data_IF_941481065822
#
_entry.id   IF_941481065822
#
_cell.length_a   1.000
_cell.length_b   1.000
_cell.length_c   1.000
_cell.angle_alpha   90.00
_cell.angle_beta   90.00
_cell.angle_gamma   90.00
#
_symmetry.space_group_name_H-M   'P 1'
#
loop_
_entity.id
_entity.type
_entity.pdbx_description
1 polymer ?
#
# COMPACT_ATOMS: atom_id res chain seq x y z
N UNK A 1 20.85 -3.75 -32.15
CA UNK A 1 20.25 -3.72 -30.64
C UNK A 1 20.18 -2.71 -30.27
N UNK A 2 18.98 -1.74 -30.70
CA UNK A 2 18.81 -0.39 -30.13
C UNK A 2 17.96 -0.98 -28.52
N UNK A 3 18.90 -0.85 -27.57
CA UNK A 3 18.72 -0.40 -26.65
C UNK A 3 17.60 0.64 -25.99
N UNK A 4 15.88 0.34 -26.57
CA UNK A 4 14.96 1.30 -25.97
C UNK A 4 15.32 1.42 -24.38
N UNK A 5 15.17 2.84 -24.58
CA UNK A 5 15.45 3.76 -22.90
C UNK A 5 14.64 3.88 -22.17
N UNK A 6 13.35 3.04 -22.41
CA UNK A 6 11.97 3.08 -21.30
C UNK A 6 12.15 2.06 -20.01
N UNK A 7 13.22 2.99 -19.15
CA UNK A 7 12.67 3.35 -17.82
C UNK A 7 11.32 3.71 -17.94
N UNK A 8 10.34 3.07 -17.84
CA UNK A 8 9.12 3.44 -17.47
C UNK A 8 8.72 3.81 -15.62
N UNK A 9 8.85 5.56 -15.99
CA UNK A 9 9.06 5.85 -14.43
C UNK A 9 7.98 5.71 -13.68
N UNK A 10 7.68 4.72 -12.75
CA UNK A 10 6.80 4.20 -12.33
C UNK A 10 6.29 5.58 -11.57
N UNK A 11 5.20 5.94 -11.70
CA UNK A 11 4.41 7.46 -11.20
C UNK A 11 3.75 6.96 -9.86
N UNK A 12 3.79 8.37 -8.55
CA UNK A 12 3.49 7.94 -7.86
C UNK A 12 2.31 6.86 -7.47
N UNK A 13 1.47 6.91 -8.46
CA UNK A 13 0.00 6.00 -8.43
C UNK A 13 0.36 4.71 -8.44
N UNK A 14 1.31 4.46 -9.54
CA UNK A 14 1.44 2.82 -9.74
C UNK A 14 2.22 2.55 -8.87
N UNK A 15 3.06 3.46 -8.10
CA UNK A 15 3.80 3.14 -6.65
C UNK A 15 2.45 2.54 -5.33
N UNK A 16 1.64 3.73 -5.32
CA UNK A 16 0.75 2.91 -4.43
C UNK A 16 -0.16 2.01 -4.56
N UNK A 17 -0.41 1.89 -6.09
CA UNK A 17 -1.57 0.57 -6.21
C UNK A 17 -0.57 -1.39 -5.71
N UNK A 18 0.86 -0.95 -6.19
CA UNK A 18 1.75 -1.96 -6.15
C UNK A 18 1.84 -1.95 -4.29
N UNK A 19 2.01 -0.87 -3.80
CA UNK A 19 2.05 -1.23 -2.14
C UNK A 19 0.68 -1.85 -1.72
N UNK A 20 -0.45 -1.15 -1.89
CA UNK A 20 -1.55 -1.77 -1.53
C UNK A 20 -2.30 -3.43 -2.22
N UNK A 21 -1.03 -3.77 -3.30
CA UNK A 21 -1.38 -5.41 -3.48
C UNK A 21 -0.56 -5.81 -2.78
N UNK A 22 0.67 -5.41 -2.39
CA UNK A 22 1.49 -5.89 -1.27
C UNK A 22 0.97 -6.00 -0.11
N UNK A 23 0.68 -5.14 0.51
CA UNK A 23 -0.20 -5.34 1.80
C UNK A 23 -1.20 -6.23 2.27
N UNK A 24 -1.92 -5.95 1.09
CA UNK A 24 -3.58 -7.01 0.98
C UNK A 24 -2.84 -8.34 0.98
N UNK A 25 -2.00 -8.70 0.43
CA UNK A 25 -1.50 -9.97 0.15
C UNK A 25 -0.93 -10.52 1.29
N UNK A 26 -0.12 -9.61 2.27
CA UNK A 26 0.24 -9.76 2.70
C UNK A 26 -0.34 -10.11 4.83
N UNK A 27 -1.37 -9.60 4.57
CA UNK A 27 -2.51 -9.73 5.67
C UNK A 27 -3.13 -11.03 5.24
N UNK A 28 -3.61 -11.17 4.01
CA UNK A 28 -4.06 -13.28 3.99
C UNK A 28 -3.06 -13.85 4.02
N UNK A 29 -1.63 -13.72 3.83
CA UNK A 29 -1.07 -14.74 4.59
C UNK A 29 -0.25 -14.56 6.31
N UNK A 30 -1.00 -13.84 6.88
CA UNK A 30 -0.74 -13.83 8.34
C UNK A 30 -2.06 -14.42 9.17
N UNK A 31 -1.68 -15.21 10.26
CA UNK A 31 -2.33 -15.91 11.12
C UNK A 31 -3.02 -14.64 11.85
N UNK A 32 -1.95 -13.30 12.32
CA UNK A 32 -2.46 -12.67 13.02
C UNK A 32 -2.19 -11.31 12.69
N UNK A 33 -2.86 -10.27 13.25
CA UNK A 33 -2.56 -8.97 12.04
C UNK A 33 -1.36 -8.13 12.87
N UNK A 34 -0.40 -8.01 11.73
CA UNK A 34 1.19 -7.24 12.18
C UNK A 34 0.74 -6.19 12.22
N UNK A 35 1.27 -5.29 13.44
CA UNK A 35 1.22 -4.31 13.88
C UNK A 35 2.44 -3.52 13.48
N UNK A 36 1.74 -2.19 12.60
CA UNK A 36 2.65 -1.55 11.58
C UNK A 36 3.13 0.18 12.49
N UNK A 37 2.17 0.38 13.63
CA UNK A 37 3.06 1.10 14.43
C UNK A 37 2.04 1.36 15.74
N UNK A 38 2.40 2.29 16.80
CA UNK A 38 1.72 1.88 18.01
C UNK A 38 1.63 3.45 18.23
N UNK A 39 0.36 4.21 18.25
CA UNK A 39 -0.06 5.37 18.36
C UNK A 39 -0.57 6.01 19.83
N UNK A 40 -0.30 7.41 20.02
CA UNK A 40 -0.13 7.51 21.62
C UNK A 40 -1.56 7.63 22.13
N UNK A 41 -2.82 7.04 21.48
CA UNK A 41 -4.02 7.28 21.78
C UNK A 41 -3.90 5.87 21.98
N UNK A 42 -3.27 4.78 22.05
CA UNK A 42 -3.19 3.58 22.66
C UNK A 42 -3.37 2.25 21.47
N UNK A 43 -3.78 3.17 20.27
CA UNK A 43 -4.47 2.08 19.48
C UNK A 43 -3.10 1.50 18.26
N UNK A 44 -2.87 0.33 18.33
CA UNK A 44 -2.57 -0.21 17.49
C UNK A 44 -2.71 -0.51 15.89
N UNK A 45 -2.07 0.52 14.96
CA UNK A 45 -1.90 0.35 13.58
C UNK A 45 -1.65 -0.77 13.03
N UNK A 46 -2.39 -1.23 12.13
CA UNK A 46 -2.36 -2.78 11.46
C UNK A 46 -2.14 -2.69 9.90
N UNK A 47 -1.42 -3.85 8.90
CA UNK A 47 -1.44 -3.57 8.33
C UNK A 47 -3.04 -3.58 7.67
N UNK A 48 -4.29 -3.78 7.70
CA UNK A 48 -5.25 -3.46 7.27
C UNK A 48 -5.76 -2.28 7.53
N UNK A 49 -5.20 -1.63 8.70
CA UNK A 49 -5.65 -0.04 8.28
C UNK A 49 -4.47 0.90 7.52
N UNK A 50 -3.71 0.03 7.11
CA UNK A 50 -2.84 1.04 6.23
C UNK A 50 -3.29 0.29 4.68
N UNK A 51 -4.34 -0.74 4.53
CA UNK A 51 -5.08 -0.79 3.09
C UNK A 51 -5.68 0.07 3.10
N UNK A 52 -6.90 0.22 4.12
CA UNK A 52 -8.15 0.91 4.34
C UNK A 52 -7.95 2.07 4.09
N UNK A 53 -6.57 2.91 4.27
CA UNK A 53 -6.03 4.04 4.14
C UNK A 53 -5.79 4.28 2.95
N UNK A 54 -4.96 3.51 2.24
CA UNK A 54 -4.42 3.54 0.95
C UNK A 54 -6.45 3.18 -0.42
N UNK A 55 -6.89 2.48 0.19
CA UNK A 55 -8.46 2.36 -0.39
C UNK A 55 -8.91 3.80 -0.40
N UNK A 56 -9.08 4.17 0.84
CA UNK A 56 -9.29 5.43 0.72
C UNK A 56 -8.85 6.64 0.29
N UNK A 57 -7.78 6.79 -0.47
CA UNK A 57 -6.87 8.02 -0.86
C UNK A 57 -6.88 7.54 -2.42
N UNK A 58 -7.10 6.10 -2.48
CA UNK A 58 -7.18 6.08 -4.52
C UNK A 58 -8.91 6.30 -4.59
N UNK A 59 -9.85 5.96 -3.80
CA UNK A 59 -11.20 6.67 -3.86
C UNK A 59 -11.35 8.08 -4.11
N UNK A 60 -10.28 8.63 -3.33
CA UNK A 60 -10.53 10.32 -3.69
C UNK A 60 -10.05 11.02 -4.98
N UNK A 61 -8.44 10.30 -5.02
CA UNK A 61 -7.95 10.35 -6.67
C UNK A 61 -8.58 10.26 -7.77
N UNK A 62 -9.63 9.42 -7.42
CA UNK A 62 -10.71 8.77 -8.98
C UNK A 62 -11.91 9.98 -8.91
N UNK A 63 -11.99 10.83 -8.22
CA UNK A 63 -12.98 11.94 -7.94
C UNK A 63 -12.68 13.02 -8.33
#
# INVERSE_FOLDING_TARGET
MSLTPDKTHLTALDIILELRCWLADNVEMQAEPAIVAHLPSGYQLTQSDCVEAIDALLHHLRR
#
